data_IF_547173037659
#
_entry.id   IF_547173037659
#
_cell.length_a   1.000
_cell.length_b   1.000
_cell.length_c   1.000
_cell.angle_alpha   90.00
_cell.angle_beta   90.00
_cell.angle_gamma   90.00
#
_symmetry.space_group_name_H-M   'P 1'
#
loop_
_entity.id
_entity.type
_entity.pdbx_description
1 polymer ?
#
# COMPACT_ATOMS: atom_id res chain seq x y z
N UNK A 1 5.86 8.17 2.67
CA UNK A 1 4.84 7.50 2.24
C UNK A 1 6.09 6.21 1.35
N UNK A 2 7.39 6.93 0.77
CA UNK A 2 7.80 5.44 0.44
C UNK A 2 8.60 4.54 1.54
N UNK A 3 9.17 5.28 2.39
CA UNK A 3 9.78 4.28 3.43
C UNK A 3 8.29 4.01 4.14
N UNK A 4 7.34 4.47 4.21
CA UNK A 4 6.47 3.85 5.42
C UNK A 4 6.28 2.62 4.26
N UNK A 5 5.42 2.55 3.57
CA UNK A 5 5.62 1.40 2.48
C UNK A 5 6.53 0.17 2.41
N UNK A 6 7.86 0.75 2.11
CA UNK A 6 9.15 0.04 2.30
C UNK A 6 9.18 -1.10 4.18
N UNK A 7 8.81 -0.11 4.79
CA UNK A 7 9.14 -0.54 6.62
C UNK A 7 7.94 -1.80 6.11
N UNK A 8 6.55 -1.81 6.03
CA UNK A 8 5.23 -1.99 6.45
C UNK A 8 5.69 -3.59 5.66
N UNK A 9 6.44 -3.35 4.18
CA UNK A 9 6.63 -4.83 3.41
C UNK A 9 7.72 -5.48 4.13
N UNK A 10 8.81 -4.72 4.98
CA UNK A 10 9.69 -5.65 5.06
C UNK A 10 9.47 -6.30 6.73
N UNK A 11 8.32 -5.80 7.66
CA UNK A 11 8.07 -6.54 8.81
C UNK A 11 6.86 -7.43 8.18
N UNK A 12 5.78 -7.12 7.29
CA UNK A 12 5.24 -8.40 7.08
C UNK A 12 6.12 -9.35 6.46
N UNK A 13 7.39 -8.90 5.50
CA UNK A 13 8.03 -10.43 4.92
C UNK A 13 8.80 -11.03 6.10
N UNK A 14 9.24 -10.55 7.15
CA UNK A 14 10.28 -11.19 8.43
C UNK A 14 9.18 -11.88 9.22
N UNK A 15 7.63 -11.97 9.14
CA UNK A 15 6.68 -12.33 10.06
C UNK A 15 6.30 -13.70 9.05
N UNK A 16 5.60 -13.29 8.08
CA UNK A 16 5.24 -13.98 7.20
C UNK A 16 5.98 -14.87 5.67
N UNK A 17 6.82 -14.83 5.45
CA UNK A 17 8.32 -15.18 4.05
C UNK A 17 7.40 -14.28 3.14
N UNK A 18 6.59 -13.80 2.81
CA UNK A 18 5.43 -13.65 1.61
C UNK A 18 6.32 -12.13 1.73
N UNK A 19 6.33 -11.53 -0.19
CA UNK A 19 6.46 -10.20 0.00
C UNK A 19 5.12 -9.48 -0.54
N UNK A 20 4.68 -8.44 -0.45
CA UNK A 20 3.73 -7.55 -0.16
C UNK A 20 3.35 -7.32 -1.99
N UNK A 21 2.41 -6.98 -2.53
CA UNK A 21 2.10 -7.06 -3.91
C UNK A 21 0.65 -5.60 -4.15
N UNK A 22 -0.08 -5.50 -3.43
CA UNK A 22 -0.97 -4.48 -2.85
C UNK A 22 -1.19 -3.63 -1.95
N UNK A 23 -1.20 -2.59 -2.18
CA UNK A 23 -0.76 -1.30 -1.86
C UNK A 23 -2.90 -0.84 -1.41
N UNK A 24 -3.28 -0.36 -0.31
CA UNK A 24 -4.46 0.12 -0.25
C UNK A 24 -4.25 1.55 0.84
N UNK A 25 -3.98 2.78 -0.07
CA UNK A 25 -3.92 4.29 0.61
C UNK A 25 -4.73 4.20 1.66
N UNK A 26 -3.72 4.97 2.72
CA UNK A 26 -5.11 5.00 4.68
C UNK A 26 -5.85 5.56 4.14
N UNK A 27 -6.90 5.35 4.48
CA UNK A 27 -8.48 6.22 4.21
C UNK A 27 -8.39 6.70 2.78
N UNK A 28 -8.42 5.53 1.77
CA UNK A 28 -8.29 6.21 0.29
C UNK A 28 -7.45 7.48 -0.05
N UNK A 29 -6.43 7.76 0.71
CA UNK A 29 -5.91 9.18 0.50
C UNK A 29 -5.34 9.41 -0.30
N UNK A 30 -5.62 9.21 -1.75
CA UNK A 30 -4.67 9.08 -2.84
C UNK A 30 -4.34 10.63 -3.78
N UNK A 31 -3.09 10.40 -4.04
CA UNK A 31 -2.83 12.09 -4.82
C UNK A 31 -1.54 11.49 -6.26
N UNK A 32 -1.69 12.40 -7.05
CA UNK A 32 -0.36 12.06 -7.75
C UNK A 32 0.90 11.36 -7.65
N UNK A 33 1.49 12.09 -6.53
CA UNK A 33 2.76 12.47 -5.82
C UNK A 33 2.56 10.57 -5.18
N UNK A 34 1.76 10.04 -4.29
CA UNK A 34 1.61 9.05 -3.53
C UNK A 34 1.35 7.61 -4.45
N UNK A 35 0.56 7.72 -5.96
CA UNK A 35 0.00 6.80 -7.13
C UNK A 35 1.62 6.59 -7.79
N UNK A 36 2.45 7.86 -7.66
CA UNK A 36 3.60 7.09 -8.46
C UNK A 36 4.89 6.77 -7.96
N UNK A 37 4.80 7.04 -6.37
CA UNK A 37 5.74 6.70 -5.62
C UNK A 37 5.13 4.89 -5.59
N UNK A 38 3.52 4.53 -5.29
CA UNK A 38 3.67 3.26 -5.06
C UNK A 38 3.61 2.59 -5.95
N UNK A 39 3.60 3.26 -7.41
CA UNK A 39 3.85 2.27 -8.46
C UNK A 39 5.04 1.75 -8.70
N UNK A 40 6.08 2.59 -8.80
CA UNK A 40 7.75 2.74 -8.41
C UNK A 40 7.78 1.62 -8.24
N UNK A 41 7.21 1.17 -6.68
CA UNK A 41 7.80 0.14 -5.87
C UNK A 41 7.33 -1.38 -6.27
N UNK A 42 6.79 -1.07 -7.26
CA UNK A 42 5.83 -2.34 -8.24
C UNK A 42 4.46 -3.02 -7.10
N UNK A 43 3.97 -1.94 -6.86
CA UNK A 43 2.64 -2.52 -5.82
C UNK A 43 1.32 -1.97 -6.79
N UNK A 44 0.36 -2.64 -6.98
CA UNK A 44 -1.17 -2.14 -7.43
C UNK A 44 -1.79 -1.58 -6.22
N UNK A 45 -2.36 -0.46 -6.55
CA UNK A 45 -3.22 0.08 -5.60
C UNK A 45 -4.75 -0.17 -5.86
N UNK A 46 -5.45 -0.93 -4.58
CA UNK A 46 -6.68 -1.10 -4.69
C UNK A 46 -7.34 -0.36 -3.96
N UNK A 47 -8.83 0.04 -3.94
CA UNK A 47 -10.09 0.85 -3.50
C UNK A 47 -11.30 0.19 -3.47
N UNK A 48 -12.06 0.72 -2.73
CA UNK A 48 -13.68 0.32 -2.88
C UNK A 48 -14.53 1.12 -3.41
N UNK A 49 -15.65 0.39 -3.71
CA UNK A 49 -16.28 1.26 -4.17
C UNK A 49 -17.66 0.92 -3.05
N UNK A 50 -18.03 0.50 -1.95
CA UNK A 50 -18.71 0.26 -0.73
C UNK A 50 -17.73 0.18 0.75
N UNK A 51 -18.32 1.29 1.22
CA UNK A 51 -17.86 1.47 3.01
C UNK A 51 -18.72 1.08 3.35
N UNK A 52 -18.39 0.24 4.79
CA UNK A 52 -19.14 -0.71 5.93
C UNK A 52 -19.15 0.44 6.91
N UNK A 53 -18.09 1.36 7.29
CA UNK A 53 -18.31 2.65 8.04
C UNK A 53 -18.49 1.70 9.27
N UNK A 54 -17.45 0.96 9.43
CA UNK A 54 -17.43 0.13 10.89
C UNK A 54 -16.34 0.44 11.58
#
# INVERSE_FOLDING_TARGET
VREEVLRAETLIQQITSLRTALFRPPYGALNDEVSQIVLSLGYKIIMWNVDSLD
#
